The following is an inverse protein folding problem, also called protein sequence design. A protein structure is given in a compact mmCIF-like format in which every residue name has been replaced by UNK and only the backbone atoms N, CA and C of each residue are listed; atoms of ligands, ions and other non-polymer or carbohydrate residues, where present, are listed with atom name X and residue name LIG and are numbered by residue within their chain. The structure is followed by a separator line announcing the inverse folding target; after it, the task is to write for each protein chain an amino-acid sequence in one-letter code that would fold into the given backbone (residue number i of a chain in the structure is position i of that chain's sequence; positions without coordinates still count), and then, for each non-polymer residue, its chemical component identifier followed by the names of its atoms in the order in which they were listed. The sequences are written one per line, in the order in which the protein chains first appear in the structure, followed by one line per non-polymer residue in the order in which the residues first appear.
data_IF_471061572938
#
_entry.id   IF_471061572938
#
_cell.length_a   1.000
_cell.length_b   1.000
_cell.length_c   1.000
_cell.angle_alpha   90.00
_cell.angle_beta   90.00
_cell.angle_gamma   90.00
#
_symmetry.space_group_name_H-M   'P 1'
#
loop_
_entity.id
_entity.type
_entity.pdbx_description
1 polymer ?
#
# COMPACT_ATOMS: atom_id res chain seq x y z
N UNK A 1 23.17 9.95 24.72
CA UNK A 1 21.83 11.18 24.39
C UNK A 1 22.31 10.66 23.27
N UNK A 2 20.77 10.01 22.50
CA UNK A 2 20.44 9.58 21.08
C UNK A 2 19.74 11.25 21.21
N UNK A 3 19.58 11.95 19.54
CA UNK A 3 19.00 12.85 19.28
C UNK A 3 17.65 12.11 18.75
N UNK A 4 16.41 13.24 18.94
CA UNK A 4 15.57 12.49 18.83
C UNK A 4 14.92 12.28 17.49
N UNK A 5 14.58 11.15 17.12
CA UNK A 5 14.19 11.24 15.33
C UNK A 5 13.32 11.76 14.96
N UNK A 6 13.94 13.20 14.51
CA UNK A 6 12.55 13.93 13.57
C UNK A 6 11.98 13.35 13.01
N UNK A 7 10.57 13.12 12.98
CA UNK A 7 9.58 12.32 11.96
C UNK A 7 10.14 12.64 10.58
N UNK A 8 10.55 11.48 9.99
CA UNK A 8 11.46 11.89 8.27
C UNK A 8 10.03 12.04 7.40
N UNK A 9 8.92 11.65 7.89
CA UNK A 9 7.77 11.99 6.78
C UNK A 9 7.71 14.49 6.76
N UNK A 10 8.07 14.84 7.95
CA UNK A 10 8.40 16.02 7.84
C UNK A 10 9.26 16.03 6.83
N UNK A 11 10.06 15.49 6.31
CA UNK A 11 11.59 15.91 5.23
C UNK A 11 10.35 16.20 3.74
N UNK A 12 9.34 15.50 3.78
CA UNK A 12 8.58 14.85 2.40
C UNK A 12 7.90 16.65 2.38
N UNK A 13 6.96 16.69 3.95
CA UNK A 13 6.23 17.70 4.41
C UNK A 13 6.68 19.42 3.63
N UNK A 14 8.20 19.38 4.27
CA UNK A 14 8.52 20.30 4.08
C UNK A 14 9.40 20.66 2.33
N UNK A 15 9.69 19.15 1.76
CA UNK A 15 9.89 19.44 0.41
C UNK A 15 8.85 19.98 -0.02
N UNK A 16 7.55 19.94 0.43
CA UNK A 16 6.41 20.08 -0.23
C UNK A 16 5.41 20.92 -0.11
N UNK A 17 6.04 21.84 0.84
CA UNK A 17 5.39 23.40 1.62
C UNK A 17 4.15 22.53 2.34
N UNK A 18 3.90 22.10 2.84
CA UNK A 18 3.25 21.35 3.65
C UNK A 18 2.72 21.90 4.46
N UNK A 19 1.33 23.18 4.75
CA UNK A 19 1.81 24.02 5.86
C UNK A 19 0.02 23.57 6.43
N UNK A 20 -0.44 22.58 6.69
CA UNK A 20 -1.42 22.20 7.13
C UNK A 20 -2.91 20.95 7.12
N UNK A 21 -3.72 20.35 7.55
CA UNK A 21 -4.55 19.10 7.17
C UNK A 21 -6.04 20.23 6.84
N UNK A 22 -6.59 19.45 5.90
CA UNK A 22 -7.62 19.61 5.80
C UNK A 22 -8.80 18.67 5.19
N UNK A 23 -9.57 18.21 5.66
CA UNK A 23 -10.58 17.31 5.61
C UNK A 23 -11.77 18.02 4.42
N UNK A 24 -11.28 17.63 2.99
CA UNK A 24 -12.38 18.08 2.15
C UNK A 24 -12.38 17.18 0.93
N UNK A 25 -13.33 17.10 0.10
CA UNK A 25 -13.13 16.55 -1.36
C UNK A 25 -12.23 17.02 -2.20
N UNK A 26 -11.39 16.09 -3.21
CA UNK A 26 -10.35 16.27 -4.16
C UNK A 26 -10.95 15.38 -5.47
N UNK A 27 -10.29 16.15 -6.04
CA UNK A 27 -10.81 15.31 -7.88
C UNK A 27 -9.71 14.58 -7.61
N UNK A 28 -9.80 12.70 -8.40
CA UNK A 28 -8.67 12.38 -8.91
C UNK A 28 -7.63 12.85 -9.71
N UNK A 29 -7.47 13.96 -10.27
CA UNK A 29 -6.74 14.57 -10.87
C UNK A 29 -5.80 15.31 -9.79
N UNK A 30 -6.30 16.02 -8.88
CA UNK A 30 -5.61 16.18 -7.75
C UNK A 30 -4.80 14.95 -6.98
N UNK A 31 -5.60 14.54 -6.32
CA UNK A 31 -5.25 13.51 -5.38
C UNK A 31 -4.12 12.47 -6.46
N UNK A 32 -4.31 12.48 -7.49
CA UNK A 32 -2.95 11.40 -8.48
C UNK A 32 -1.96 12.48 -8.42
N UNK A 33 -1.85 13.59 -8.40
CA UNK A 33 -1.33 15.09 -8.55
C UNK A 33 0.06 14.69 -7.16
N UNK A 34 -1.08 14.91 -6.01
CA UNK A 34 -0.52 15.07 -5.00
C UNK A 34 -0.10 13.56 -4.60
N UNK A 35 -0.21 12.53 -4.54
CA UNK A 35 -0.05 11.49 -4.48
C UNK A 35 1.57 11.10 -5.56
N UNK A 36 1.67 11.33 -6.23
CA UNK A 36 3.29 11.47 -7.47
C UNK A 36 3.82 11.95 -6.48
N UNK A 37 3.36 13.41 -6.43
CA UNK A 37 4.36 14.13 -5.68
C UNK A 37 4.81 14.17 -4.11
N UNK A 38 4.55 13.80 -4.04
CA UNK A 38 4.15 12.80 -1.80
C UNK A 38 5.09 12.05 -2.43
N UNK A 39 5.34 10.34 -2.99
CA UNK A 39 5.97 9.33 -3.41
C UNK A 39 7.10 10.01 -3.95
N UNK A 40 7.21 10.36 -4.26
CA UNK A 40 8.53 11.10 -5.56
C UNK A 40 9.26 12.18 -4.09
N UNK A 41 9.37 13.11 -3.84
CA UNK A 41 9.66 13.26 -2.50
C UNK A 41 9.93 12.44 -1.50
N UNK A 42 9.58 11.52 -0.75
CA UNK A 42 9.18 10.84 0.32
C UNK A 42 10.54 9.11 -0.09
N UNK A 43 10.54 9.38 -1.16
CA UNK A 43 11.01 7.92 -1.66
C UNK A 43 12.49 7.91 -0.95
N UNK A 44 13.37 8.44 -0.87
CA UNK A 44 14.62 7.75 0.07
C UNK A 44 14.34 8.24 0.90
N UNK A 45 13.60 8.94 1.74
CA UNK A 45 13.59 8.89 3.58
C UNK A 45 12.73 7.56 3.37
N UNK A 46 11.67 7.23 2.79
CA UNK A 46 10.73 5.58 2.86
C UNK A 46 11.80 4.38 2.66
N UNK A 47 12.68 4.77 1.64
CA UNK A 47 13.71 3.01 1.76
C UNK A 47 14.58 3.38 2.34
N UNK A 48 14.92 4.57 3.51
CA UNK A 48 16.36 4.79 4.39
C UNK A 48 15.54 4.19 5.48
N UNK A 49 14.35 4.11 5.82
CA UNK A 49 13.75 3.88 7.10
C UNK A 49 13.13 2.68 7.35
N UNK A 50 12.44 2.07 6.17
CA UNK A 50 11.71 0.83 6.48
C UNK A 50 12.80 -0.14 5.05
N UNK A 51 13.08 0.19 4.31
CA UNK A 51 13.94 -0.81 3.39
C UNK A 51 14.71 -2.10 4.18
N UNK A 52 15.61 -1.76 5.61
CA UNK A 52 15.96 -3.03 6.55
C UNK A 52 14.39 -3.74 6.82
N UNK A 53 13.74 -3.51 7.09
CA UNK A 53 12.14 -4.69 7.46
C UNK A 53 11.82 -4.99 6.36
N UNK A 54 11.46 -3.92 5.02
CA UNK A 54 11.16 -5.05 3.85
C UNK A 54 12.14 -5.89 2.97
N UNK A 55 13.31 -5.67 3.45
CA UNK A 55 14.07 -6.45 2.67
C UNK A 55 14.58 -5.90 1.24
N UNK A 56 15.38 -6.40 0.38
CA UNK A 56 16.04 -6.42 -0.84
C UNK A 56 15.36 -7.12 -1.90
N UNK A 57 14.62 -8.14 -1.09
CA UNK A 57 13.95 -9.19 -1.87
C UNK A 57 12.89 -9.87 -1.26
N UNK A 58 12.31 -10.01 -0.49
CA UNK A 58 11.12 -10.07 0.74
C UNK A 58 9.92 -10.14 0.40
N UNK A 59 8.36 -10.86 0.46
CA UNK A 59 7.59 -9.94 1.07
C UNK A 59 6.79 -10.23 1.57
N UNK A 60 6.75 -8.91 2.59
CA UNK A 60 5.98 -8.23 3.58
C UNK A 60 4.36 -7.54 3.20
N UNK A 61 3.72 -8.03 3.89
CA UNK A 61 2.29 -7.74 3.55
C UNK A 61 1.84 -6.36 4.28
N UNK A 62 2.78 -6.75 5.36
CA UNK A 62 2.04 -5.49 6.27
C UNK A 62 3.25 -4.89 7.69
N UNK A 63 2.85 -3.62 8.18
CA UNK A 63 3.63 -3.38 9.48
C UNK A 63 3.76 -4.83 10.44
N UNK A 64 3.18 -5.45 10.76
CA UNK A 64 3.05 -6.21 11.60
C UNK A 64 4.17 -7.61 11.68
N UNK A 65 4.48 -7.49 10.06
CA UNK A 65 5.60 -8.52 9.92
C UNK A 65 5.54 -9.58 9.47
N UNK A 66 3.72 -9.74 8.89
CA UNK A 66 3.52 -10.93 8.31
C UNK A 66 3.82 -10.96 6.76
N UNK A 67 4.63 -12.45 6.05
CA UNK A 67 5.50 -12.49 5.06
C UNK A 67 4.64 -13.35 3.89
N UNK A 68 4.98 -13.16 3.33
CA UNK A 68 4.14 -14.70 2.21
C UNK A 68 4.93 -15.85 2.02
N UNK A 69 5.83 -15.72 2.01
CA UNK A 69 6.47 -17.09 2.77
C UNK A 69 5.68 -18.05 3.83
N UNK A 70 5.16 -17.61 4.71
CA UNK A 70 4.96 -18.29 6.16
C UNK A 70 3.21 -18.15 5.31
N UNK A 71 2.57 -16.86 4.79
CA UNK A 71 0.80 -16.80 4.43
C UNK A 71 0.71 -17.71 3.18
N UNK A 72 1.11 -17.57 2.41
CA UNK A 72 0.77 -18.78 1.35
C UNK A 72 -0.51 -17.74 0.77
N UNK A 73 -0.48 -16.52 0.73
CA UNK A 73 -2.02 -15.62 0.33
C UNK A 73 -2.08 -15.96 -1.15
N UNK A 74 -0.85 -16.07 -1.58
CA UNK A 74 -0.95 -15.63 -3.36
C UNK A 74 -1.35 -17.18 -3.96
N UNK A 75 -0.86 -18.44 -2.87
CA UNK A 75 -0.92 -19.48 -3.44
C UNK A 75 0.61 -19.53 -4.61
N UNK A 76 0.55 -21.10 -5.15
CA UNK A 76 1.16 -21.60 -6.20
C UNK A 76 1.77 -20.38 -7.07
N UNK A 77 3.27 -19.78 -6.90
CA UNK A 77 3.38 -18.58 -7.89
C UNK A 77 4.66 -18.98 -8.80
N UNK A 78 4.99 -19.98 -8.95
CA UNK A 78 5.60 -20.74 -9.87
C UNK A 78 5.38 -20.85 -11.78
N UNK A 79 6.37 -20.09 -12.32
CA UNK A 79 5.41 -20.07 -13.46
C UNK A 79 4.18 -19.02 -14.09
N UNK A 80 3.80 -18.84 -13.03
CA UNK A 80 2.41 -17.33 -12.62
C UNK A 80 3.48 -16.22 -13.37
N UNK A 81 2.52 -15.86 -14.32
CA UNK A 81 2.40 -14.09 -14.52
C UNK A 81 1.76 -13.19 -13.49
N UNK A 82 2.36 -12.50 -12.55
CA UNK A 82 1.99 -11.41 -11.50
C UNK A 82 2.30 -10.05 -11.32
N UNK A 83 1.49 -9.92 -11.05
CA UNK A 83 1.40 -8.08 -11.34
C UNK A 83 0.89 -7.33 -9.80
N UNK A 84 2.37 -6.60 -9.73
CA UNK A 84 2.32 -6.06 -7.86
C UNK A 84 1.88 -4.36 -8.29
N UNK A 85 0.86 -4.20 -8.16
CA UNK A 85 -0.24 -2.76 -7.82
C UNK A 85 0.58 -1.87 -6.51
N UNK A 86 1.32 -1.01 -7.22
CA UNK A 86 2.27 -0.04 -5.44
C UNK A 86 3.12 -0.66 -5.35
N UNK A 87 3.77 -0.76 -6.43
CA UNK A 87 5.40 -2.11 -5.96
C UNK A 87 6.23 -1.49 -5.26
N UNK A 88 6.55 0.02 -5.28
CA UNK A 88 7.67 1.08 -4.32
C UNK A 88 9.04 0.50 -5.26
N UNK A 89 9.64 0.77 -4.07
CA UNK A 89 10.98 -0.17 -4.41
C UNK A 89 11.48 -1.66 -5.18
N UNK A 90 9.93 -2.49 -5.63
CA UNK A 90 9.52 -3.97 -6.09
C UNK A 90 10.48 -4.90 -4.73
N UNK A 91 10.48 -4.79 -3.49
CA UNK A 91 11.32 -6.34 -2.92
C UNK A 91 10.08 -7.08 -3.26
N UNK A 92 8.98 -6.88 -2.87
CA UNK A 92 8.00 -8.22 -2.89
C UNK A 92 8.08 -8.95 -4.74
N UNK A 93 8.29 -8.07 -5.94
CA UNK A 93 8.48 -8.47 -7.30
C UNK A 93 10.01 -8.92 -7.23
N UNK A 94 11.15 -8.81 -6.72
CA UNK A 94 12.00 -9.51 -6.45
C UNK A 94 12.08 -10.70 -5.93
N UNK A 95 11.07 -11.08 -4.64
CA UNK A 95 10.77 -12.54 -4.08
C UNK A 95 10.26 -12.92 -4.89
N UNK A 96 9.08 -12.43 -5.68
CA UNK A 96 8.19 -13.63 -6.66
C UNK A 96 9.03 -13.86 -7.67
N UNK A 97 9.94 -13.41 -8.44
CA UNK A 97 10.97 -13.93 -9.32
C UNK A 97 11.68 -14.41 -8.61
N UNK A 98 12.19 -14.78 -7.31
CA UNK A 98 13.30 -15.76 -6.82
C UNK A 98 12.35 -17.04 -6.67
N UNK A 99 11.05 -16.85 -6.53
CA UNK A 99 10.00 -17.97 -6.63
C UNK A 99 9.90 -18.92 -7.25
N UNK A 100 10.65 -17.72 -8.76
CA UNK A 100 10.00 -18.57 -9.93
C UNK A 100 8.52 -18.13 -10.77
N UNK A 101 8.07 -16.73 -10.63
CA UNK A 101 7.50 -16.08 -10.79
C UNK A 101 7.63 -15.23 -12.01
N UNK A 102 6.72 -14.49 -12.65
CA UNK A 102 7.32 -13.54 -14.01
C UNK A 102 6.40 -12.02 -13.26
N UNK A 103 6.87 -11.78 -12.78
CA UNK A 103 6.53 -10.61 -12.17
C UNK A 103 6.27 -9.51 -13.05
N UNK A 104 5.59 -8.31 -12.82
CA UNK A 104 5.72 -6.96 -13.28
C UNK A 104 5.55 -5.81 -12.36
N UNK A 105 6.25 -5.13 -11.66
CA UNK A 105 5.56 -4.18 -10.72
C UNK A 105 5.52 -2.81 -11.69
N UNK A 106 4.49 -2.16 -11.17
CA UNK A 106 3.69 -1.05 -11.57
C UNK A 106 3.54 0.27 -10.06
N UNK A 107 4.51 1.51 -10.47
CA UNK A 107 4.34 2.57 -9.67
C UNK A 107 4.09 3.22 -10.23
N UNK A 108 3.12 4.75 -9.35
CA UNK A 108 2.74 5.98 -9.86
C UNK A 108 4.33 6.72 -9.68
N UNK A 109 5.16 6.45 -8.67
CA UNK A 109 6.45 6.95 -8.19
C UNK A 109 7.43 6.90 -9.00
N UNK A 110 8.24 7.83 -9.53
CA UNK A 110 9.84 7.30 -10.46
C UNK A 110 10.99 7.61 -9.63
N UNK A 111 11.06 8.17 -8.30
CA UNK A 111 11.21 8.07 -7.12
C UNK A 111 11.63 6.56 -6.66
N UNK A 112 10.34 5.91 -6.24
CA UNK A 112 10.04 4.68 -5.96
C UNK A 112 10.81 3.90 -6.99
N UNK A 113 10.56 3.98 -8.28
CA UNK A 113 11.46 2.99 -9.09
C UNK A 113 12.45 3.05 -10.04
N UNK A 114 13.37 3.96 -9.03
CA UNK A 114 14.61 4.45 -9.31
C UNK A 114 15.40 3.46 -7.91
N UNK A 115 14.44 3.40 -6.84
CA UNK A 115 14.97 2.69 -5.86
C UNK A 115 15.19 1.08 -6.41
N UNK A 116 13.41 0.87 -6.69
CA UNK A 116 13.72 -0.69 -7.81
C UNK A 116 14.71 -0.99 -8.72
N UNK A 117 15.00 -0.32 -9.23
CA UNK A 117 16.08 -0.92 -10.63
C UNK A 117 17.70 -0.86 -9.88
N UNK A 118 17.79 0.49 -8.39
CA UNK A 118 18.85 0.28 -7.76
C UNK A 118 19.40 -0.91 -7.07
N UNK A 119 18.11 -1.75 -6.11
CA UNK A 119 18.27 -2.58 -5.94
C UNK A 119 18.21 -3.77 -6.38
N UNK A 120 17.46 -3.74 -8.24
CA UNK A 120 17.45 -4.88 -9.14
C UNK A 120 19.14 -5.00 -9.64
N UNK A 121 19.81 -3.99 -9.43
CA UNK A 121 21.29 -3.86 -9.53
C UNK A 121 22.34 -4.44 -8.40
N UNK A 122 21.46 -4.07 -7.15
CA UNK A 122 22.73 -4.70 -5.72
C UNK A 122 22.30 -6.36 -5.82
N UNK A 123 21.02 -6.98 -5.95
CA UNK A 123 20.28 -8.04 -5.81
C UNK A 123 20.64 -8.92 -6.84
N UNK A 124 21.36 -8.69 -8.25
CA UNK A 124 20.79 -9.54 -9.41
C UNK A 124 19.63 -9.43 -9.96
N UNK A 125 18.48 -9.45 -9.31
CA UNK A 125 17.10 -9.81 -9.92
C UNK A 125 16.69 -8.59 -10.42
N UNK A 126 16.26 -8.76 -11.58
CA UNK A 126 15.90 -7.32 -12.48
C UNK A 126 14.64 -7.85 -12.51
N UNK A 127 13.44 -7.04 -12.47
CA UNK A 127 12.14 -6.83 -12.69
C UNK A 127 11.44 -6.08 -13.72
N UNK A 128 10.48 -6.44 -14.53
CA UNK A 128 10.12 -5.56 -15.45
C UNK A 128 8.86 -4.33 -14.86
N UNK A 129 9.54 -3.10 -14.96
CA UNK A 129 8.78 -1.99 -14.06
C UNK A 129 8.25 -1.22 -15.01
N UNK A 130 6.77 -0.46 -14.82
CA UNK A 130 6.54 0.17 -15.53
C UNK A 130 5.77 1.61 -14.30
N UNK A 131 5.99 2.86 -15.56
CA UNK A 131 5.25 3.79 -14.16
C UNK A 131 3.61 4.29 -14.82
N UNK A 132 2.99 4.19 -13.99
CA UNK A 132 1.58 3.84 -13.86
C UNK A 132 0.61 4.25 -12.98
N UNK A 133 -0.36 4.62 -13.12
CA UNK A 133 -1.60 4.83 -12.04
C UNK A 133 -2.34 3.45 -11.68
N UNK A 134 -2.59 3.27 -10.65
CA UNK A 134 -3.31 1.48 -10.17
C UNK A 134 -4.45 1.54 -10.69
N UNK A 135 -5.42 3.00 -11.24
CA UNK A 135 -6.62 2.96 -12.24
C UNK A 135 -6.46 2.58 -13.37
N UNK A 136 -5.26 2.23 -14.05
CA UNK A 136 -5.46 2.50 -15.52
C UNK A 136 -3.45 1.92 -15.88
N UNK A 137 -3.95 0.44 -15.92
CA UNK A 137 -3.01 -0.11 -16.08
C UNK A 137 -2.40 -0.37 -17.25
N UNK A 138 -1.31 -0.38 -17.83
CA UNK A 138 -0.75 -0.13 -18.98
C UNK A 138 -0.42 -1.89 -19.57
N UNK A 139 -1.42 -2.71 -19.12
CA UNK A 139 -1.29 -4.00 -19.58
C UNK A 139 -2.66 -4.58 -20.60
N UNK A 140 -2.37 -5.34 -21.60
CA UNK A 140 -3.34 -6.24 -21.65
C UNK A 140 -4.39 -6.58 -20.87
N UNK A 141 -5.56 -7.09 -21.65
CA UNK A 141 -6.92 -8.11 -20.94
C UNK A 141 -6.39 -9.01 -20.85
N UNK A 142 -6.53 -10.02 -19.56
CA UNK A 142 -6.24 -11.32 -19.27
C UNK A 142 -4.48 -11.79 -19.60
N UNK A 143 -3.85 -11.08 -18.83
CA UNK A 143 -2.30 -11.19 -19.35
C UNK A 143 -1.75 -12.03 -18.07
N UNK A 144 -2.30 -11.60 -16.65
CA UNK A 144 -1.96 -11.89 -15.22
C UNK A 144 -2.88 -13.34 -14.69
N UNK A 145 -2.15 -14.49 -14.04
CA UNK A 145 -2.34 -15.17 -13.26
C UNK A 145 -2.99 -14.67 -11.76
N UNK A 146 -2.34 -13.87 -11.74
CA UNK A 146 -2.09 -13.15 -9.89
C UNK A 146 -2.21 -11.81 -10.04
N UNK A 147 -2.63 -10.67 -9.51
CA UNK A 147 -2.26 -9.58 -9.33
C UNK A 147 -2.13 -9.13 -7.45
N UNK A 148 -1.31 -8.81 -7.14
CA UNK A 148 -0.98 -7.97 -5.68
C UNK A 148 -0.38 -6.85 -5.27
N UNK A 149 -1.19 -6.32 -4.51
CA UNK A 149 -0.54 -4.55 -3.67
C UNK A 149 -0.30 -5.06 -2.15
N UNK A 150 0.90 -4.92 -1.63
CA UNK A 150 1.55 -5.05 -0.11
C UNK A 150 1.53 -3.46 0.21
N UNK A 151 0.37 -3.31 0.89
CA UNK A 151 -0.46 -2.37 1.37
C UNK A 151 0.05 -0.99 0.42
N UNK A 152 0.84 -1.13 -0.65
CA UNK A 152 0.99 0.51 -1.84
C UNK A 152 -0.74 1.01 -2.00
N UNK A 153 -1.23 1.22 -3.12
CA UNK A 153 -2.23 1.70 -4.30
C UNK A 153 -3.37 2.39 -3.71
N UNK A 154 -3.76 1.21 -2.72
CA UNK A 154 -5.42 1.41 -2.69
C UNK A 154 -5.63 2.36 -1.85
N UNK A 155 -5.04 2.73 -1.00
CA UNK A 155 -5.86 3.81 -0.17
C UNK A 155 -5.13 5.28 -1.00
N UNK A 156 -4.61 5.21 -1.45
CA UNK A 156 -3.99 6.84 -2.16
C UNK A 156 -4.82 7.22 -3.48
N UNK A 157 -5.51 6.36 -3.64
CA UNK A 157 -6.64 6.26 -5.24
C UNK A 157 -8.39 7.09 -4.61
N UNK A 158 -8.60 7.67 -5.63
CA UNK A 158 -9.80 8.48 -5.20
C UNK A 158 -11.04 7.10 -5.21
N UNK A 159 -11.19 6.52 -5.93
CA UNK A 159 -11.81 5.83 -6.74
C UNK A 159 -11.09 3.97 -6.69
N UNK A 160 -11.10 3.24 -5.40
CA UNK A 160 -10.92 1.92 -5.39
C UNK A 160 -11.72 0.81 -6.30
N UNK A 161 -12.48 1.05 -7.05
CA UNK A 161 -13.24 0.21 -7.71
C UNK A 161 -12.62 0.48 -9.07
N UNK A 162 -12.83 1.69 -9.68
CA UNK A 162 -11.99 1.84 -10.70
C UNK A 162 -10.63 1.33 -10.85
N UNK A 163 -9.44 0.93 -9.93
CA UNK A 163 -8.27 -0.25 -9.51
C UNK A 163 -8.87 -1.86 -8.97
N UNK A 164 -10.12 -1.85 -8.87
CA UNK A 164 -10.36 -3.05 -8.59
C UNK A 164 -10.80 -3.42 -10.27
N UNK A 165 -11.63 -2.63 -11.15
CA UNK A 165 -12.27 -3.13 -12.20
C UNK A 165 -10.79 -3.41 -13.39
N UNK A 166 -9.43 -2.42 -13.10
CA UNK A 166 -8.53 -2.50 -13.81
C UNK A 166 -8.18 -3.75 -13.28
N UNK A 167 -7.62 -4.65 -12.37
CA UNK A 167 -7.04 -5.26 -11.81
C UNK A 167 -7.97 -6.75 -12.14
N UNK A 168 -8.94 -6.41 -12.10
CA UNK A 168 -10.45 -7.50 -13.07
C UNK A 168 -9.94 -7.61 -14.20
N UNK A 169 -9.48 -6.86 -15.18
CA UNK A 169 -9.55 -6.22 -16.66
C UNK A 169 -7.64 -6.95 -17.04
N UNK A 170 -6.77 -7.31 -16.35
CA UNK A 170 -5.74 -7.30 -16.68
C UNK A 170 -5.74 -9.08 -15.68
N UNK A 171 -6.13 -9.76 -14.82
CA UNK A 171 -6.04 -10.93 -14.47
C UNK A 171 -6.67 -12.12 -15.57
N UNK A 172 -6.40 -13.19 -15.87
CA UNK A 172 -7.44 -14.24 -16.75
C UNK A 172 -8.16 -14.45 -15.54
N UNK A 173 -10.01 -15.12 -16.38
CA UNK A 173 -10.90 -15.85 -15.18
C UNK A 173 -9.99 -16.89 -14.37
N UNK A 174 -10.60 -16.93 -12.92
CA UNK A 174 -10.21 -17.42 -11.78
C UNK A 174 -8.99 -17.13 -11.21
N UNK A 175 -8.56 -15.78 -12.06
CA UNK A 175 -7.09 -15.39 -11.45
C UNK A 175 -7.65 -14.98 -9.86
N UNK A 176 -6.15 -14.57 -9.06
CA UNK A 176 -6.19 -14.09 -7.68
C UNK A 176 -5.66 -12.64 -7.93
N UNK A 177 -6.68 -11.75 -6.52
CA UNK A 177 -6.02 -10.43 -6.25
C UNK A 177 -5.95 -10.82 -4.88
N UNK A 178 -4.82 -10.22 -4.25
CA UNK A 178 -4.60 -10.64 -2.55
C UNK A 178 -4.14 -8.71 -2.62
N UNK A 179 -4.68 -7.79 -1.66
CA UNK A 179 -4.21 -6.61 -1.34
C UNK A 179 -4.45 -6.30 0.14
N UNK A 180 -3.46 -5.66 0.54
CA UNK A 180 -3.25 -5.19 1.89
C UNK A 180 -3.90 -3.56 1.98
N UNK A 181 -3.99 -3.63 3.35
CA UNK A 181 -4.72 -2.12 3.15
C UNK A 181 -4.67 -1.30 5.14
N UNK A 182 -4.32 -0.29 5.01
CA UNK A 182 -4.86 0.17 6.47
C UNK A 182 -5.79 -0.13 6.79
N UNK A 183 -6.54 -1.02 8.06
CA UNK A 183 -7.32 -1.65 8.59
C UNK A 183 -8.43 -0.70 8.61
N UNK A 184 -9.33 -1.01 8.20
CA UNK A 184 -10.61 0.45 8.13
C UNK A 184 -10.71 1.06 9.72
N UNK A 185 -10.86 -0.08 10.79
CA UNK A 185 -10.81 0.57 12.36
C UNK A 185 -9.86 1.33 12.95
N UNK A 186 -8.83 1.14 12.61
CA UNK A 186 -7.57 2.06 12.18
C UNK A 186 -8.16 3.87 12.63
N UNK A 187 -8.50 4.33 11.48
CA UNK A 187 -9.53 5.63 10.95
C UNK A 187 -9.96 6.52 12.27
N UNK A 188 -10.68 5.69 13.21
CA UNK A 188 -11.05 6.04 14.16
C UNK A 188 -10.76 6.52 15.44
N UNK A 189 -9.12 6.45 15.55
CA UNK A 189 -7.94 6.85 16.11
C UNK A 189 -7.06 7.66 15.65
N UNK A 190 -6.74 8.56 16.35
CA UNK A 190 -5.35 9.55 15.81
C UNK A 190 -4.06 8.65 15.21
N UNK A 191 -3.44 9.50 14.63
CA UNK A 191 -2.25 9.01 14.24
C UNK A 191 -1.06 8.84 15.13
N UNK A 192 -1.45 8.39 15.95
CA UNK A 192 -0.36 8.46 17.61
C UNK A 192 -0.51 6.58 18.05
N UNK A 193 1.30 6.50 17.84
CA UNK A 193 1.28 4.85 18.81
C UNK A 193 1.37 4.73 19.73
N UNK A 194 1.33 5.33 20.80
CA UNK A 194 1.14 5.68 22.22
C UNK A 194 -0.46 5.49 22.34
N UNK A 195 -0.38 5.77 23.92
CA UNK A 195 -1.84 5.63 24.38
C UNK A 195 -2.83 6.58 24.40
N UNK A 196 -2.22 7.69 23.75
CA UNK A 196 -3.23 8.52 22.71
C UNK A 196 -4.20 7.94 21.89
N UNK A 197 -3.34 7.08 20.64
CA UNK A 197 -3.68 6.57 19.72
C UNK A 197 -5.01 5.43 20.30
N UNK A 198 -5.61 5.34 20.87
CA UNK A 198 -6.27 4.50 21.65
C UNK A 198 -7.92 5.30 22.03
N UNK A 199 -8.10 6.44 21.99
CA UNK A 199 -8.75 6.91 21.60
C UNK A 199 -9.70 7.34 20.77
N UNK A 200 -11.03 6.76 20.19
CA UNK A 200 -11.65 7.39 19.14
C UNK A 200 -12.25 8.77 19.23
N UNK A 201 -11.46 9.80 18.18
CA UNK A 201 -11.59 10.77 17.64
C UNK A 201 -12.61 11.19 16.49
N UNK A 202 -12.69 9.57 15.56
CA UNK A 202 -13.04 10.11 13.95
C UNK A 202 -14.15 9.06 14.51
N UNK A 203 -15.66 9.76 13.19
CA UNK A 203 -16.62 8.64 12.66
C UNK A 203 -16.12 7.49 12.21
N UNK A 204 -16.25 6.24 11.92
CA UNK A 204 -15.77 5.35 11.65
C UNK A 204 -16.55 5.34 9.66
N UNK A 205 -18.08 5.91 10.13
CA UNK A 205 -18.43 6.52 8.93
C UNK A 205 -18.35 7.37 7.52
N UNK A 206 -17.68 8.09 8.38
CA UNK A 206 -17.04 9.90 7.81
C UNK A 206 -15.95 9.22 6.44
N UNK A 207 -16.26 9.30 5.34
CA UNK A 207 -15.49 9.57 4.31
C UNK A 207 -14.68 10.15 3.69
N UNK A 208 -14.54 11.45 3.91
CA UNK A 208 -14.16 12.69 3.64
C UNK A 208 -12.14 12.58 3.51
N UNK A 209 -11.81 12.42 2.78
CA UNK A 209 -10.47 12.47 2.42
C UNK A 209 -9.90 12.89 3.77
N UNK A 210 -8.53 12.49 4.16
CA UNK A 210 -7.50 13.05 4.74
C UNK A 210 -6.59 14.07 3.60
N UNK A 211 -6.61 15.23 3.69
CA UNK A 211 -6.14 15.83 3.00
C UNK A 211 -4.89 16.82 3.56
N UNK A 212 -3.26 16.91 3.37
CA UNK A 212 -2.35 18.03 3.26
C UNK A 212 -2.18 18.64 2.37
N UNK A 213 -1.90 20.12 2.82
CA UNK A 213 -1.99 21.58 2.16
C UNK A 213 -0.86 22.08 2.09
N UNK A 214 -0.45 22.99 1.04
CA UNK A 214 0.54 23.34 1.14
C UNK A 214 -0.03 24.74 1.42
N UNK A 215 0.61 26.01 1.68
CA UNK A 215 0.55 27.23 1.92
C UNK A 215 -0.64 28.43 0.48
N UNK A 216 -1.26 27.51 -0.39
CA UNK A 216 -1.81 28.28 -1.34
C UNK A 216 -3.55 26.92 -1.19
N UNK A 217 -3.11 25.85 -0.14
CA UNK A 217 -4.25 25.23 -0.55
C UNK A 217 -4.45 23.84 -1.54
N UNK A 218 -2.94 23.61 -2.16
CA UNK A 218 -3.51 22.95 -2.99
C UNK A 218 -2.70 21.61 -2.15
N UNK A 219 -3.55 20.11 -2.43
CA UNK A 219 -3.03 18.76 -1.96
C UNK A 219 -1.70 18.48 -2.25
N UNK A 220 -1.24 18.10 -0.88
CA UNK A 220 0.74 17.72 -0.95
C UNK A 220 0.33 16.25 -0.59
N UNK A 221 -0.71 16.05 0.30
CA UNK A 221 -1.14 14.10 -0.08
C UNK A 221 -2.55 13.94 0.49
N UNK A 222 -3.32 12.52 -0.05
CA UNK A 222 -4.51 12.77 -0.08
C UNK A 222 -4.54 10.73 0.85
N UNK A 223 -5.16 10.98 1.21
CA UNK A 223 -5.43 9.32 1.73
C UNK A 223 -6.73 9.16 2.15
N UNK A 224 -7.45 8.20 1.44
CA UNK A 224 -8.45 8.15 1.47
C UNK A 224 -9.63 6.64 2.30
N UNK A 225 -10.24 6.98 3.48
CA UNK A 225 -10.73 5.71 4.34
C UNK A 225 -12.00 5.28 3.43
N UNK A 226 -11.89 4.23 3.78
CA UNK A 226 -13.14 3.36 3.18
C UNK A 226 -13.45 2.35 4.28
N UNK A 227 -15.26 1.75 4.74
CA UNK A 227 -15.16 1.09 5.54
C UNK A 227 -14.88 -0.28 4.81
N UNK A 228 -15.05 -1.29 5.61
CA UNK A 228 -14.92 -3.11 5.33
C UNK A 228 -15.76 -3.42 4.02
N UNK A 229 -17.53 -2.83 4.50
CA UNK A 229 -18.07 -2.86 3.79
C UNK A 229 -17.96 -2.51 2.72
N UNK A 230 -17.61 -0.73 2.61
CA UNK A 230 -17.38 -0.47 0.88
C UNK A 230 -16.33 -1.32 -0.18
N UNK A 231 -15.14 -1.92 0.59
CA UNK A 231 -14.53 -2.89 0.25
C UNK A 231 -15.06 -4.15 -0.43
N UNK A 232 -15.74 -4.88 0.70
CA UNK A 232 -16.69 -5.38 0.20
C UNK A 232 -17.79 -5.54 -0.85
N UNK A 233 -17.95 -4.47 -1.07
CA UNK A 233 -19.21 -3.93 -2.28
C UNK A 233 -18.45 -3.31 -3.25
N UNK A 234 -17.59 -3.12 -3.30
CA UNK A 234 -16.66 -2.33 -4.60
C UNK A 234 -15.92 -4.06 -4.89
N UNK A 235 -15.40 -4.54 -4.45
CA UNK A 235 -15.28 -5.99 -5.29
C UNK A 235 -15.76 -6.81 -5.62
N UNK A 236 -16.93 -7.03 -4.87
CA UNK A 236 -18.30 -7.75 -5.53
C UNK A 236 -18.71 -6.79 -6.87
N UNK A 237 -18.61 -5.53 -6.94
CA UNK A 237 -19.47 -4.63 -7.81
C UNK A 237 -18.18 -4.97 -9.30
N UNK A 238 -17.36 -5.20 -8.75
CA UNK A 238 -16.20 -5.24 -10.21
C UNK A 238 -15.87 -6.86 -10.39
N UNK A 239 -16.99 -7.80 -10.07
CA UNK A 239 -16.62 -9.40 -10.27
C UNK A 239 -15.89 -10.07 -9.49
N UNK A 240 -15.15 -9.77 -8.41
CA UNK A 240 -14.43 -10.62 -7.39
C UNK A 240 -15.40 -11.11 -6.86
N UNK A 241 -14.97 -12.53 -6.46
CA UNK A 241 -15.23 -13.39 -4.94
C UNK A 241 -14.55 -12.96 -3.93
N UNK A 242 -14.72 -12.50 -3.01
CA UNK A 242 -14.18 -12.54 -1.79
C UNK A 242 -14.31 -13.92 -1.16
N UNK A 243 -12.35 -14.59 -0.96
CA UNK A 243 -12.45 -15.80 -0.45
C UNK A 243 -12.01 -16.01 1.07
N UNK A 244 -11.11 -14.82 1.41
CA UNK A 244 -10.71 -14.68 2.78
C UNK A 244 -10.45 -13.39 3.06
N UNK A 245 -10.69 -12.61 4.34
CA UNK A 245 -10.13 -11.40 4.89
C UNK A 245 -9.08 -11.98 6.33
N UNK A 246 -8.02 -11.67 6.15
CA UNK A 246 -6.65 -11.60 6.94
C UNK A 246 -6.34 -10.37 7.66
N UNK A 247 -6.59 -10.23 9.04
CA UNK A 247 -6.70 -9.19 10.02
C UNK A 247 -5.18 -9.87 10.71
N UNK A 248 -4.04 -9.59 10.09
CA UNK A 248 -2.28 -10.38 10.88
C UNK A 248 -2.10 -9.33 12.51
N UNK A 249 -2.43 -10.72 13.38
CA UNK A 249 -1.83 -10.32 14.46
C UNK A 249 -1.05 -10.00 14.97
N UNK A 250 -0.36 -9.16 15.60
CA UNK A 250 1.05 -8.20 16.35
C UNK A 250 1.74 -9.68 16.88
N UNK A 251 2.70 -10.09 16.30
CA UNK A 251 3.82 -10.99 17.09
C UNK A 251 4.55 -10.79 18.24
N UNK A 252 4.26 -11.74 18.59
CA UNK A 252 5.05 -11.62 20.32
C UNK A 252 6.46 -11.01 20.29
N UNK A 253 7.07 -10.14 20.69
CA UNK A 253 8.94 -9.74 20.46
C UNK A 253 8.59 -8.73 19.93
N UNK A 254 7.99 -8.50 18.55
CA UNK A 254 7.90 -7.57 17.54
C UNK A 254 7.10 -6.13 18.44
N UNK A 255 8.40 -5.44 18.00
CA UNK A 255 9.07 -4.19 18.60
C UNK A 255 8.55 -2.81 18.04
N UNK A 256 8.55 -3.13 16.88
CA UNK A 256 8.90 -1.83 15.53
C UNK A 256 7.60 -0.84 15.89
N UNK A 257 7.74 0.36 15.88
CA UNK A 257 6.65 1.43 15.03
C UNK A 257 7.12 1.90 14.36
N UNK A 258 5.35 1.79 13.53
CA UNK A 258 5.74 2.46 11.92
C UNK A 258 4.12 3.31 12.20
N UNK A 259 4.16 4.59 12.24
CA UNK A 259 3.18 5.53 12.34
C UNK A 259 2.59 5.15 13.28
N UNK A 260 1.51 4.59 13.40
CA UNK A 260 0.19 4.50 14.14
C UNK A 260 -0.10 2.85 14.69
N UNK A 261 1.13 2.14 13.48
CA UNK A 261 1.55 0.66 14.05
C UNK A 261 2.30 0.20 15.23
N UNK A 262 1.76 -0.24 16.19
CA UNK A 262 2.69 -0.10 17.48
C UNK A 262 2.33 -1.74 18.48
N UNK A 263 3.24 -1.64 19.38
CA UNK A 263 3.05 -3.19 19.72
C UNK A 263 1.92 -2.57 20.81
N UNK A 264 1.73 -1.34 21.35
CA UNK A 264 0.58 -1.13 22.27
C UNK A 264 -0.49 -1.22 21.54
N UNK A 265 -0.88 -0.84 20.27
CA UNK A 265 -1.89 -0.68 19.67
C UNK A 265 -2.21 -2.07 19.06
N UNK A 266 -1.54 -2.79 18.27
CA UNK A 266 -1.67 -4.24 17.62
C UNK A 266 -1.77 -5.37 18.69
N UNK A 267 -1.60 -5.46 19.61
CA UNK A 267 -2.35 -6.38 20.78
C UNK A 267 -3.92 -5.97 21.12
N UNK A 268 -4.48 -4.99 20.76
CA UNK A 268 -5.94 -4.21 20.78
C UNK A 268 -6.46 -4.47 19.63
N UNK A 269 -5.97 -3.95 18.57
CA UNK A 269 -6.86 -4.14 17.00
C UNK A 269 -5.95 -4.22 16.05
N UNK A 270 -6.71 -4.98 14.86
CA UNK A 270 -6.03 -4.59 13.95
C UNK A 270 -5.46 -3.60 12.98
N UNK A 271 -3.86 -3.34 12.67
CA UNK A 271 -3.26 -2.11 12.01
C UNK A 271 -3.71 -2.65 10.44
N UNK A 272 -4.17 -3.83 10.19
CA UNK A 272 -4.01 -3.59 9.19
C UNK A 272 -4.82 -5.06 8.10
N UNK A 273 -5.88 -5.08 7.32
CA UNK A 273 -6.50 -5.45 6.64
C UNK A 273 -6.58 -6.37 4.78
N UNK A 274 -6.13 -7.36 4.97
CA UNK A 274 -5.55 -7.83 3.54
C UNK A 274 -6.69 -9.35 2.93
N UNK A 275 -7.19 -8.69 2.18
CA UNK A 275 -7.94 -9.35 1.03
C UNK A 275 -7.83 -9.82 0.32
N UNK A 276 -8.22 -11.63 0.04
CA UNK A 276 -8.24 -12.52 -0.39
C UNK A 276 -9.03 -13.11 -1.42
N UNK A 277 -8.79 -12.59 -2.63
CA UNK A 277 -10.05 -12.80 -4.03
C UNK A 277 -10.23 -13.30 -5.11
N UNK A 278 -10.83 -14.20 -5.83
CA UNK A 278 -11.07 -14.48 -7.03
C UNK A 278 -11.47 -13.59 -7.80
N UNK A 279 -10.74 -13.44 -9.58
CA UNK A 279 -11.62 -12.82 -10.45
C UNK A 279 -12.80 -13.98 -10.77
N UNK A 280 -14.55 -13.86 -10.73
CA UNK A 280 -15.27 -14.61 -10.94
C UNK A 280 -15.47 -15.01 -12.46
#
# INVERSE_FOLDING_TARGET
VSEPTTDRHERAEQRLGTAGVAYRQVTAVEAERASRSWWDADADDYVGEHGEFLGEADFVWCPEGLREADAGLLGPVDGATVVEVGCGSAPCSRWLAAQGARPVGIDLSAGMLAHARAAAERTGVAVPLLQASADRLPLACGTADIACSAFGAIPFVADAGAVFAEVHRVLRPGGRWVFAVNHPLRWIFPDDPGPQGLTATQPYFDRTPYVEVDGDGAATYVEYHRTLGDYVRALAATGFTLTDLVEPEWPEGHTRVWGQWSPLRGRLFPGTAIFVCRRS
#
